data_IF_241125029352
#
_entry.id   IF_241125029352
#
_cell.length_a   1.000
_cell.length_b   1.000
_cell.length_c   1.000
_cell.angle_alpha   90.00
_cell.angle_beta   90.00
_cell.angle_gamma   90.00
#
_symmetry.space_group_name_H-M   'P 1'
#
loop_
_entity.id
_entity.type
_entity.pdbx_description
1 polymer ?
#
# COMPACT_ATOMS: atom_id res chain seq x y z
N UNK A 1 -17.44 -35.32 45.60
CA UNK A 1 -16.90 -35.61 43.94
C UNK A 1 -17.58 -34.60 42.69
N UNK A 2 -18.54 -34.81 43.12
CA UNK A 2 -19.16 -33.66 41.94
C UNK A 2 -19.04 -32.11 41.84
N UNK A 3 -19.13 -31.65 42.75
CA UNK A 3 -17.99 -30.30 43.39
C UNK A 3 -16.95 -30.09 43.01
N UNK A 4 -15.81 -31.10 42.79
CA UNK A 4 -14.69 -31.03 42.70
C UNK A 4 -14.05 -31.14 40.93
N UNK A 5 -15.03 -31.98 40.49
CA UNK A 5 -15.74 -32.00 39.22
C UNK A 5 -15.78 -30.65 38.13
N UNK A 6 -16.82 -29.93 38.51
CA UNK A 6 -17.34 -28.91 38.19
C UNK A 6 -16.58 -27.85 38.07
N UNK A 7 -15.53 -27.74 39.63
CA UNK A 7 -14.55 -26.72 39.73
C UNK A 7 -13.04 -27.01 38.86
N UNK A 8 -12.91 -28.17 38.42
CA UNK A 8 -11.84 -28.61 37.31
C UNK A 8 -11.98 -28.01 36.00
N UNK A 9 -13.23 -28.44 36.01
CA UNK A 9 -14.28 -27.94 34.16
C UNK A 9 -14.13 -26.29 34.69
N UNK A 10 -13.98 -25.41 35.20
CA UNK A 10 -14.40 -23.78 35.34
C UNK A 10 -12.59 -23.86 35.41
N UNK A 11 -11.73 -24.27 36.05
CA UNK A 11 -10.04 -23.80 35.97
C UNK A 11 -9.67 -24.59 34.57
N UNK A 12 -10.38 -25.41 33.54
CA UNK A 12 -10.31 -25.71 32.17
C UNK A 12 -10.28 -24.72 31.22
N UNK A 13 -11.91 -24.03 31.41
CA UNK A 13 -12.15 -23.07 31.09
C UNK A 13 -11.72 -21.89 30.88
N UNK A 14 -10.75 -21.73 31.56
CA UNK A 14 -10.30 -20.67 31.94
C UNK A 14 -9.17 -19.84 30.73
N UNK A 15 -8.08 -20.75 30.51
CA UNK A 15 -7.24 -20.89 29.48
C UNK A 15 -6.71 -20.61 28.43
N UNK A 16 -8.05 -20.09 27.31
CA UNK A 16 -8.08 -19.76 26.04
C UNK A 16 -8.62 -18.85 25.92
N UNK A 17 -7.14 -17.61 26.37
CA UNK A 17 -7.50 -16.68 26.04
C UNK A 17 -6.27 -16.31 24.87
N UNK A 18 -6.76 -16.75 23.33
CA UNK A 18 -6.05 -16.60 22.38
C UNK A 18 -5.99 -15.29 22.05
N UNK A 19 -4.81 -14.29 22.25
CA UNK A 19 -4.45 -13.45 21.89
C UNK A 19 -4.32 -13.49 20.17
N UNK A 20 -5.63 -13.04 19.81
CA UNK A 20 -5.81 -12.88 18.34
C UNK A 20 -4.89 -11.52 18.19
N UNK A 21 -4.01 -11.79 17.67
CA UNK A 21 -2.75 -11.05 17.11
C UNK A 21 -3.73 -10.50 15.58
N UNK A 22 -3.61 -9.07 15.63
CA UNK A 22 -4.30 -8.74 14.31
C UNK A 22 -3.91 -9.31 13.23
N UNK A 23 -4.44 -10.21 12.69
CA UNK A 23 -3.70 -10.93 11.40
C UNK A 23 -4.07 -9.79 10.30
N UNK A 24 -2.56 -9.62 9.92
CA UNK A 24 -2.93 -8.49 8.64
C UNK A 24 -2.86 -8.89 7.32
N UNK A 25 -3.58 -8.75 6.21
CA UNK A 25 -3.37 -9.46 4.89
C UNK A 25 -2.10 -9.60 4.55
N UNK A 26 -1.61 -10.11 3.04
CA UNK A 26 -0.77 -10.31 2.71
C UNK A 26 -0.22 -9.33 2.01
N UNK A 27 1.13 -9.29 2.28
CA UNK A 27 2.04 -8.06 2.16
C UNK A 27 1.92 -6.50 2.92
N UNK A 28 1.19 -7.16 4.29
CA UNK A 28 1.27 -6.05 5.30
C UNK A 28 1.62 -6.64 6.77
N UNK A 29 2.36 -5.67 7.64
CA UNK A 29 2.71 -5.89 8.55
C UNK A 29 1.53 -4.95 9.80
N UNK A 30 1.77 -5.48 11.11
CA UNK A 30 1.03 -4.64 12.00
C UNK A 30 1.93 -3.30 12.51
N UNK A 31 1.08 -2.35 12.48
CA UNK A 31 2.28 -0.68 12.83
C UNK A 31 1.28 -0.67 14.32
N UNK A 32 1.77 -0.37 15.55
CA UNK A 32 1.00 -0.13 16.68
C UNK A 32 0.58 1.67 16.36
N UNK A 33 2.07 2.04 15.75
CA UNK A 33 1.44 3.75 15.64
C UNK A 33 0.92 4.11 14.01
N UNK A 34 0.48 2.88 13.24
CA UNK A 34 -0.43 3.30 11.89
C UNK A 34 -0.07 4.16 10.60
N UNK A 35 1.67 4.33 10.71
CA UNK A 35 2.33 4.84 9.80
C UNK A 35 1.33 5.17 8.52
N UNK A 36 0.83 6.05 8.18
CA UNK A 36 0.50 6.24 6.74
C UNK A 36 1.56 5.61 5.87
N UNK A 37 0.79 4.71 4.94
CA UNK A 37 1.57 3.93 3.77
C UNK A 37 2.16 4.77 2.79
N UNK A 38 3.65 4.72 2.04
CA UNK A 38 3.40 5.23 0.69
C UNK A 38 2.46 4.58 -0.63
N UNK A 39 1.96 5.36 -1.09
CA UNK A 39 1.39 5.31 -2.20
C UNK A 39 1.73 5.84 -3.72
N UNK A 40 1.29 4.91 -4.92
CA UNK A 40 1.84 5.28 -6.40
C UNK A 40 2.06 6.53 -6.72
N UNK A 41 1.68 7.65 -5.91
CA UNK A 41 1.18 9.11 -6.12
C UNK A 41 2.22 9.62 -5.20
N UNK A 42 2.20 9.24 -4.37
CA UNK A 42 3.62 9.95 -3.33
C UNK A 42 4.27 8.33 -2.75
N UNK A 43 5.16 7.89 -3.12
CA UNK A 43 6.06 7.03 -2.99
C UNK A 43 6.93 7.36 -1.47
N UNK A 44 7.11 8.89 -1.38
CA UNK A 44 8.10 9.12 -0.08
C UNK A 44 7.07 10.09 0.70
N UNK A 45 5.92 9.79 1.73
CA UNK A 45 5.08 10.53 2.48
C UNK A 45 6.20 11.00 3.50
N UNK A 46 5.86 12.25 3.98
CA UNK A 46 6.39 12.81 5.01
C UNK A 46 5.77 12.04 6.51
N UNK A 47 6.86 11.47 7.10
CA UNK A 47 6.52 10.75 8.81
C UNK A 47 6.86 11.55 9.58
N UNK A 48 5.49 12.20 9.99
CA UNK A 48 5.31 13.38 11.33
C UNK A 48 5.23 12.45 11.92
N UNK A 49 6.02 12.75 13.64
CA UNK A 49 6.10 11.90 14.81
C UNK A 49 5.49 12.02 16.15
N UNK A 50 4.12 11.51 15.33
CA UNK A 50 2.65 11.38 15.67
C UNK A 50 2.23 9.99 15.22
N UNK A 51 1.94 9.32 16.29
CA UNK A 51 0.97 7.86 16.08
C UNK A 51 -0.39 7.85 15.64
N UNK A 52 -0.99 7.10 14.77
CA UNK A 52 -2.59 7.03 14.48
C UNK A 52 -2.88 6.16 15.39
N UNK A 53 -4.21 5.52 15.28
CA UNK A 53 -4.37 4.76 15.93
C UNK A 53 -3.68 3.26 14.97
N UNK A 54 -3.35 1.96 16.07
CA UNK A 54 -2.52 0.99 15.46
C UNK A 54 -3.35 0.43 14.33
N UNK A 55 -3.08 -0.04 13.20
CA UNK A 55 -3.40 -0.65 11.93
C UNK A 55 -2.21 -1.29 10.88
N UNK A 56 -2.82 -2.33 10.64
CA UNK A 56 -2.31 -3.11 9.20
C UNK A 56 -1.56 -1.93 7.72
N UNK A 57 -0.27 -1.79 7.95
CA UNK A 57 0.86 -1.33 7.12
C UNK A 57 1.38 -1.73 6.32
N UNK A 58 1.46 -1.32 5.04
CA UNK A 58 2.61 -2.11 4.03
C UNK A 58 4.22 -2.47 4.49
N UNK A 59 4.26 -3.58 4.38
CA UNK A 59 5.92 -4.28 4.21
C UNK A 59 6.62 -3.12 3.46
N UNK A 60 8.06 -3.09 3.94
CA UNK A 60 8.66 -1.93 3.84
C UNK A 60 9.58 -2.79 2.41
N UNK A 61 9.42 -1.39 1.56
CA UNK A 61 9.73 -1.32 0.14
C UNK A 61 8.47 -1.59 -0.98
N UNK A 62 7.16 -1.55 -0.34
CA UNK A 62 5.76 -2.12 -1.20
C UNK A 62 5.08 -0.40 -1.06
N UNK A 63 4.40 -0.06 -1.81
CA UNK A 63 3.36 0.95 -1.81
C UNK A 63 1.90 0.05 -1.89
N UNK A 64 0.96 0.85 -1.28
CA UNK A 64 -0.50 0.97 -1.10
C UNK A 64 -0.80 1.26 -2.55
N UNK A 65 -1.23 0.30 -3.17
CA UNK A 65 -2.26 0.64 -4.51
C UNK A 65 -3.40 1.43 -4.35
N UNK A 66 -4.43 1.79 -5.47
CA UNK A 66 -5.57 2.64 -5.07
C UNK A 66 -6.85 1.17 -4.72
N UNK A 67 -6.40 0.02 -5.51
CA UNK A 67 -6.78 -1.08 -4.64
C UNK A 67 -7.09 -1.59 -3.47
N UNK A 68 -6.06 -0.74 -3.00
CA UNK A 68 -6.07 -1.24 -1.53
C UNK A 68 -4.89 -2.31 -1.05
N UNK A 69 -4.51 -2.97 -2.42
CA UNK A 69 -3.49 -4.06 -2.14
C UNK A 69 -1.80 -3.47 -2.10
N UNK A 70 -1.25 -3.82 -1.29
CA UNK A 70 0.10 -3.42 -1.30
C UNK A 70 1.29 -4.32 -2.62
N UNK A 71 1.92 -3.68 -2.88
CA UNK A 71 2.64 -3.76 -4.59
C UNK A 71 3.71 -3.13 -4.69
N UNK A 72 4.77 -3.70 -5.50
CA UNK A 72 6.16 -3.30 -5.88
C UNK A 72 5.95 -1.89 -6.74
N UNK A 73 6.87 -0.97 -6.59
CA UNK A 73 6.93 0.16 -6.93
C UNK A 73 6.81 -0.04 -8.66
N UNK A 74 6.90 -1.31 -9.46
CA UNK A 74 6.77 -1.25 -10.67
C UNK A 74 5.30 -1.83 -11.00
N UNK A 75 4.55 -2.41 -10.18
CA UNK A 75 2.92 -2.64 -10.34
C UNK A 75 2.49 -1.25 -10.61
N UNK A 76 3.11 0.25 -9.56
CA UNK A 76 2.43 1.77 -9.80
C UNK A 76 2.98 2.40 -10.89
N UNK A 77 3.67 1.62 -11.99
CA UNK A 77 3.81 2.55 -13.20
C UNK A 77 2.81 1.71 -14.23
N UNK A 78 1.57 0.45 -13.81
CA UNK A 78 0.83 0.06 -14.65
C UNK A 78 -0.39 0.45 -14.64
N UNK A 79 -0.85 0.45 -12.99
CA UNK A 79 -1.70 1.15 -12.48
C UNK A 79 -2.00 2.68 -13.00
N UNK A 80 -0.79 3.37 -12.72
CA UNK A 80 -1.22 5.28 -13.26
C UNK A 80 -0.23 5.02 -14.34
N UNK A 81 -0.82 4.51 -15.45
CA UNK A 81 -0.33 4.99 -17.12
C UNK A 81 -0.99 5.50 -17.51
N UNK A 82 -1.41 7.32 -17.93
CA UNK A 82 -1.92 7.22 -18.65
C UNK A 82 -2.08 7.19 -20.01
N UNK A 83 -0.80 7.11 -20.68
CA UNK A 83 -0.43 6.40 -21.95
C UNK A 83 -1.67 4.96 -22.77
N UNK A 84 -2.32 4.58 -21.45
CA UNK A 84 -3.18 3.85 -21.53
C UNK A 84 -4.34 3.87 -22.53
N UNK A 85 -4.62 5.20 -22.08
CA UNK A 85 -6.28 5.76 -22.50
C UNK A 85 -5.79 7.05 -23.28
N UNK A 86 -4.69 6.82 -24.20
CA UNK A 86 -4.03 7.98 -24.98
C UNK A 86 -3.83 7.31 -26.18
N UNK A 87 -4.39 7.45 -27.40
CA UNK A 87 -4.23 7.37 -28.81
C UNK A 87 -3.35 8.52 -29.52
N UNK A 88 -1.75 7.80 -30.00
CA UNK A 88 -1.14 8.83 -30.39
C UNK A 88 -1.30 9.44 -31.88
N UNK A 89 -1.00 10.39 -32.86
CA UNK A 89 -1.58 10.37 -34.15
C UNK A 89 -0.13 9.52 -34.44
N UNK A 90 -0.08 8.66 -35.86
CA UNK A 90 0.97 8.52 -36.67
C UNK A 90 1.96 8.49 -36.46
N UNK A 91 3.74 8.30 -36.65
CA UNK A 91 5.04 8.56 -36.25
C UNK A 91 5.09 9.08 -34.63
N UNK A 92 4.07 9.31 -33.66
CA UNK A 92 4.27 9.48 -32.18
C UNK A 92 4.10 8.53 -31.71
N UNK A 93 5.07 8.74 -30.53
CA UNK A 93 4.91 7.74 -29.28
C UNK A 93 4.45 8.37 -27.46
N UNK A 94 3.22 7.89 -26.86
CA UNK A 94 2.80 8.16 -25.85
C UNK A 94 4.30 8.35 -25.14
N UNK A 95 4.55 8.95 -24.01
CA UNK A 95 5.61 8.87 -22.95
C UNK A 95 4.71 9.67 -21.59
N UNK A 96 5.24 9.13 -20.60
CA UNK A 96 4.79 10.06 -19.37
C UNK A 96 5.84 11.58 -19.21
N UNK A 97 5.24 12.68 -19.33
CA UNK A 97 5.72 13.93 -18.86
C UNK A 97 7.16 13.60 -17.50
N UNK A 98 8.11 13.90 -17.76
CA UNK A 98 8.83 14.22 -16.23
C UNK A 98 8.24 15.31 -15.68
N UNK A 99 7.79 15.00 -14.13
CA UNK A 99 7.34 16.44 -13.67
C UNK A 99 8.30 16.59 -12.42
N UNK A 100 9.42 17.49 -12.19
CA UNK A 100 9.77 17.92 -11.15
C UNK A 100 8.64 18.19 -10.04
N UNK A 101 8.56 17.33 -9.25
CA UNK A 101 7.70 17.18 -7.95
C UNK A 101 8.43 17.75 -6.69
N UNK A 102 7.69 18.96 -6.29
CA UNK A 102 7.82 19.96 -5.45
C UNK A 102 6.74 19.30 -4.32
N UNK A 103 5.93 18.81 -4.41
CA UNK A 103 4.60 18.14 -3.45
C UNK A 103 3.82 17.65 -3.94
N UNK A 104 3.69 16.13 -3.68
CA UNK A 104 3.00 15.15 -4.08
C UNK A 104 1.49 15.39 -3.41
N UNK A 105 0.37 14.90 -4.54
CA UNK A 105 0.00 13.70 -5.32
C UNK A 105 1.39 14.82 -6.81
N UNK A 106 1.77 13.77 -7.56
CA UNK A 106 2.63 14.26 -8.45
C UNK A 106 1.32 13.78 -9.86
N UNK A 107 1.21 14.36 -11.22
CA UNK A 107 -0.08 14.43 -11.41
C UNK A 107 1.12 13.54 -12.57
N UNK A 108 0.69 12.24 -13.07
CA UNK A 108 1.20 11.69 -14.68
C UNK A 108 0.22 12.24 -15.59
N UNK A 109 0.95 13.10 -16.48
CA UNK A 109 0.51 13.28 -17.89
C UNK A 109 0.96 12.59 -19.43
N UNK A 110 0.42 12.32 -19.75
CA UNK A 110 0.69 11.45 -21.12
C UNK A 110 1.26 12.50 -22.06
N UNK A 111 2.49 12.56 -22.68
CA UNK A 111 2.77 13.26 -23.86
C UNK A 111 3.38 12.31 -24.83
N UNK A 112 2.11 12.92 -26.00
CA UNK A 112 2.44 12.15 -27.39
C UNK A 112 3.91 13.09 -28.17
N UNK A 113 4.76 12.59 -28.17
CA UNK A 113 6.22 12.44 -28.70
C UNK A 113 6.77 12.21 -30.00
N UNK A 114 7.46 12.86 -31.11
CA UNK A 114 7.74 12.01 -32.15
C UNK A 114 8.60 11.04 -31.90
N UNK A 115 8.42 10.01 -32.91
CA UNK A 115 9.69 8.70 -32.56
C UNK A 115 11.48 8.77 -32.38
N UNK A 116 11.34 9.81 -33.68
CA UNK A 116 12.89 10.56 -33.61
C UNK A 116 13.65 10.92 -32.20
N UNK A 117 12.34 11.21 -31.15
CA UNK A 117 13.60 11.89 -29.98
C UNK A 117 14.05 11.25 -29.28
N UNK A 118 13.90 9.76 -29.59
CA UNK A 118 14.28 8.49 -28.81
C UNK A 118 15.62 8.02 -29.36
N UNK A 119 16.39 8.77 -30.35
CA UNK A 119 17.35 8.40 -30.86
C UNK A 119 18.53 8.96 -30.20
#
# INVERSE_FOLDING_TARGET
>A
MLRAILLLFCLLSLSVAASVEPACPEGEVWDPCGRPDPICDNPFPVHLKICNPGRCVCNPGLLRSAHGNCIESRGCQEENNPCLLVECAAGRACVIEPVICKKAPCPKKPLCIERKCFA
#
